data_IF_867066384959
#
_entry.id   IF_867066384959
#
_cell.length_a   1.000
_cell.length_b   1.000
_cell.length_c   1.000
_cell.angle_alpha   90.00
_cell.angle_beta   90.00
_cell.angle_gamma   90.00
#
_symmetry.space_group_name_H-M   'P 1'
#
loop_
_entity.id
_entity.type
_entity.pdbx_description
1 polymer ?
#
# COMPACT_ATOMS: atom_id res chain seq x y z
N UNK A 1 -67.75 24.12 -40.18
CA UNK A 1 -67.94 23.45 -38.47
C UNK A 1 -67.16 22.29 -38.82
N UNK A 2 -66.02 22.59 -38.45
CA UNK A 2 -65.13 20.99 -38.11
C UNK A 2 -64.80 20.50 -37.18
N UNK A 3 -65.39 19.59 -36.41
CA UNK A 3 -65.19 19.15 -35.55
C UNK A 3 -63.67 17.82 -35.36
N UNK A 4 -62.30 18.53 -35.04
CA UNK A 4 -61.44 18.13 -34.37
C UNK A 4 -61.12 17.54 -33.53
N UNK A 5 -60.93 15.65 -33.71
CA UNK A 5 -60.63 14.47 -32.41
C UNK A 5 -59.11 14.63 -32.12
N UNK A 6 -59.50 15.00 -31.02
CA UNK A 6 -58.47 15.28 -29.76
C UNK A 6 -58.00 14.13 -29.51
N UNK A 7 -56.55 13.58 -29.95
CA UNK A 7 -55.81 12.48 -28.93
C UNK A 7 -55.78 11.99 -27.32
N UNK A 8 -56.18 11.45 -26.84
CA UNK A 8 -56.21 10.58 -25.28
C UNK A 8 -54.49 11.18 -25.04
N UNK A 9 -54.74 11.31 -24.01
CA UNK A 9 -52.84 12.38 -23.48
C UNK A 9 -52.56 10.50 -22.33
N UNK A 10 -53.35 9.81 -22.22
CA UNK A 10 -53.75 8.60 -21.33
C UNK A 10 -52.49 7.33 -21.20
N UNK A 11 -51.38 7.11 -22.65
CA UNK A 11 -50.71 6.23 -22.66
C UNK A 11 -49.56 6.35 -22.04
N UNK A 12 -49.00 7.93 -22.03
CA UNK A 12 -47.52 7.91 -21.29
C UNK A 12 -47.09 7.64 -20.29
N UNK A 13 -48.43 7.53 -18.87
CA UNK A 13 -48.20 7.27 -17.62
C UNK A 13 -47.80 5.78 -17.15
N UNK A 14 -48.24 4.80 -18.22
CA UNK A 14 -47.87 3.28 -17.70
C UNK A 14 -46.71 2.97 -17.34
N UNK A 15 -46.43 3.10 -19.03
CA UNK A 15 -44.79 2.83 -19.38
C UNK A 15 -43.54 3.15 -18.86
N UNK A 16 -43.52 4.78 -17.54
CA UNK A 16 -42.96 5.32 -16.78
C UNK A 16 -43.19 4.11 -15.98
N UNK A 17 -44.13 4.06 -15.16
CA UNK A 17 -44.53 3.39 -13.92
C UNK A 17 -43.94 2.32 -14.08
N UNK A 18 -43.98 1.26 -14.95
CA UNK A 18 -43.42 -0.08 -15.45
C UNK A 18 -41.60 -0.05 -15.54
N UNK A 19 -41.52 0.77 -15.80
CA UNK A 19 -40.14 0.97 -16.05
C UNK A 19 -39.26 1.68 -14.45
N UNK A 20 -39.76 2.31 -13.53
CA UNK A 20 -39.76 2.51 -12.37
C UNK A 20 -39.78 1.46 -11.39
N UNK A 21 -40.82 0.32 -11.51
CA UNK A 21 -41.27 -0.89 -10.90
C UNK A 21 -39.92 -2.06 -11.34
N UNK A 22 -39.72 -1.68 -12.16
CA UNK A 22 -38.44 -2.66 -12.94
C UNK A 22 -37.19 -2.12 -12.34
N UNK A 23 -36.56 -0.67 -12.07
CA UNK A 23 -35.57 -0.49 -11.48
C UNK A 23 -35.42 -0.54 -9.90
N UNK A 24 -36.51 -0.76 -9.33
CA UNK A 24 -36.86 -1.42 -8.11
C UNK A 24 -36.99 -2.61 -7.60
N UNK A 25 -37.12 -2.89 -8.72
CA UNK A 25 -36.91 -4.74 -9.11
C UNK A 25 -35.36 -5.32 -8.56
N UNK A 26 -34.78 -4.57 -9.89
CA UNK A 26 -33.79 -4.83 -9.85
C UNK A 26 -32.28 -4.32 -8.80
N UNK A 27 -32.72 -3.18 -8.53
CA UNK A 27 -32.63 -2.77 -7.30
C UNK A 27 -32.14 -3.35 -6.13
N UNK A 28 -33.75 -3.86 -5.64
CA UNK A 28 -34.06 -4.48 -4.30
C UNK A 28 -33.90 -5.91 -4.46
N UNK A 29 -33.54 -6.79 -5.84
CA UNK A 29 -33.60 -8.47 -6.01
C UNK A 29 -31.87 -8.21 -5.83
N UNK A 30 -31.01 -7.20 -6.18
CA UNK A 30 -29.38 -7.60 -5.97
C UNK A 30 -29.14 -7.02 -4.87
N UNK A 31 -29.98 -6.53 -4.30
CA UNK A 31 -28.98 -5.24 -2.62
C UNK A 31 -30.14 -6.75 -2.11
N UNK A 32 -30.74 -7.61 -1.92
CA UNK A 32 -31.11 -8.60 -1.43
C UNK A 32 -30.24 -9.91 -1.65
N UNK A 33 -29.82 -10.22 -2.54
CA UNK A 33 -28.70 -11.25 -2.84
C UNK A 33 -26.94 -10.80 -2.62
N UNK A 34 -26.84 -9.52 -1.55
CA UNK A 34 -25.60 -8.90 -1.42
C UNK A 34 -25.87 -9.43 0.09
N UNK A 35 -26.88 -9.15 0.71
CA UNK A 35 -26.89 -9.72 2.32
C UNK A 35 -27.46 -10.61 2.66
N UNK A 36 -27.37 -11.65 1.58
CA UNK A 36 -27.56 -13.06 2.10
C UNK A 36 -26.00 -13.98 2.87
N UNK A 37 -25.02 -12.49 2.50
CA UNK A 37 -23.65 -12.72 3.32
C UNK A 37 -23.92 -12.16 4.86
N UNK A 38 -24.38 -12.00 5.32
CA UNK A 38 -24.73 -11.69 6.98
C UNK A 38 -25.30 -12.76 8.21
N UNK A 39 -25.11 -13.08 8.86
CA UNK A 39 -25.62 -14.11 9.49
C UNK A 39 -27.23 -13.64 10.34
N UNK A 40 -28.30 -14.50 10.49
CA UNK A 40 -29.98 -14.14 10.45
C UNK A 40 -29.52 -13.03 11.50
N UNK A 41 -28.88 -13.16 13.15
CA UNK A 41 -29.08 -12.31 14.17
C UNK A 41 -28.23 -11.58 13.53
N UNK A 42 -27.73 -10.77 12.54
CA UNK A 42 -26.58 -9.56 12.34
C UNK A 42 -27.86 -8.73 11.01
N UNK A 43 -28.50 -9.39 10.35
CA UNK A 43 -29.72 -8.98 9.80
C UNK A 43 -30.89 -8.50 10.66
N UNK A 44 -31.09 -9.35 11.62
CA UNK A 44 -32.15 -8.44 12.71
C UNK A 44 -31.94 -7.40 13.31
N UNK A 45 -30.80 -7.16 13.57
CA UNK A 45 -30.53 -5.81 14.45
C UNK A 45 -30.24 -4.83 12.93
N UNK A 46 -29.65 -5.21 11.87
CA UNK A 46 -29.16 -3.64 11.32
C UNK A 46 -30.70 -3.69 10.11
N UNK A 47 -31.70 -4.23 10.34
CA UNK A 47 -32.66 -3.70 9.02
C UNK A 47 -33.75 -2.68 10.20
N UNK A 48 -33.51 -2.63 11.31
CA UNK A 48 -34.39 -1.30 11.71
C UNK A 48 -33.72 -0.04 11.65
N UNK A 49 -32.25 0.12 11.82
CA UNK A 49 -31.77 1.53 11.08
C UNK A 49 -31.97 1.80 9.73
N UNK A 50 -31.06 0.61 8.95
CA UNK A 50 -31.30 0.50 7.63
C UNK A 50 -32.11 1.21 6.87
N UNK A 51 -33.36 0.51 7.00
CA UNK A 51 -34.74 0.55 6.60
C UNK A 51 -34.91 2.26 6.60
N UNK A 52 -34.95 3.19 7.89
CA UNK A 52 -34.53 4.70 7.68
C UNK A 52 -33.76 5.51 6.76
N UNK A 53 -32.73 4.48 6.47
CA UNK A 53 -31.15 5.22 6.16
C UNK A 53 -31.42 5.49 4.64
N UNK A 54 -31.88 3.78 4.08
CA UNK A 54 -32.44 3.69 2.64
C UNK A 54 -33.53 4.67 2.40
N UNK A 55 -34.38 4.82 3.46
CA UNK A 55 -35.96 5.60 2.90
C UNK A 55 -35.31 6.87 2.77
N UNK A 56 -34.38 7.45 3.42
CA UNK A 56 -33.56 8.71 3.65
C UNK A 56 -33.21 9.07 2.59
N UNK A 57 -32.02 8.38 1.88
CA UNK A 57 -31.10 8.03 0.99
C UNK A 57 -32.44 8.20 -0.43
N UNK A 58 -33.23 7.50 -0.85
CA UNK A 58 -34.22 7.27 -1.47
C UNK A 58 -35.10 8.31 -1.67
N UNK A 59 -35.69 8.82 -0.17
CA UNK A 59 -36.08 9.80 -0.50
C UNK A 59 -35.49 11.57 -0.92
N UNK A 60 -34.10 11.54 -0.66
CA UNK A 60 -33.55 12.42 -1.11
C UNK A 60 -32.53 12.16 -2.63
N UNK A 61 -32.91 10.73 -3.20
CA UNK A 61 -33.06 10.70 -4.55
C UNK A 61 -34.10 11.06 -5.51
N UNK A 62 -35.24 10.87 -4.80
CA UNK A 62 -36.98 11.15 -5.28
C UNK A 62 -36.50 13.10 -5.15
N UNK A 63 -36.49 13.50 -4.21
CA UNK A 63 -36.27 15.30 -3.76
C UNK A 63 -35.38 15.93 -5.09
N UNK A 64 -33.89 14.81 -5.46
CA UNK A 64 -32.84 15.57 -6.07
C UNK A 64 -33.31 15.03 -7.50
N UNK A 65 -34.92 14.19 -8.11
CA UNK A 65 -34.91 14.39 -9.24
C UNK A 65 -36.65 15.18 -9.60
N UNK A 66 -37.09 15.28 -8.56
CA UNK A 66 -38.13 16.17 -8.27
C UNK A 66 -37.79 17.84 -8.66
N UNK A 67 -36.39 18.27 -7.88
CA UNK A 67 -36.31 19.39 -7.94
C UNK A 67 -35.22 19.91 -9.76
N UNK A 68 -34.80 18.96 -10.36
CA UNK A 68 -34.15 19.01 -11.57
C UNK A 68 -34.57 19.01 -12.83
N UNK A 69 -36.22 18.87 -12.33
CA UNK A 69 -37.26 18.45 -13.72
C UNK A 69 -38.27 19.75 -13.07
N UNK A 70 -38.22 20.51 -12.07
CA UNK A 70 -38.57 21.99 -11.91
C UNK A 70 -37.53 22.93 -12.76
N UNK A 71 -36.40 22.82 -12.23
CA UNK A 71 -34.94 23.87 -13.25
C UNK A 71 -35.09 23.67 -14.89
N UNK A 72 -35.24 22.23 -15.05
CA UNK A 72 -35.59 22.35 -16.77
C UNK A 72 -36.73 23.09 -17.22
N UNK A 73 -37.56 22.86 -17.01
CA UNK A 73 -39.10 24.07 -17.37
C UNK A 73 -39.13 25.26 -16.87
N UNK A 74 -37.88 25.50 -16.07
CA UNK A 74 -38.21 27.06 -16.32
C UNK A 74 -37.05 27.91 -17.22
N UNK A 75 -36.29 27.28 -17.79
CA UNK A 75 -35.24 28.24 -19.06
C UNK A 75 -36.18 28.42 -20.18
N UNK A 76 -37.23 27.86 -20.58
CA UNK A 76 -38.04 28.41 -21.66
C UNK A 76 -39.63 28.98 -21.04
N UNK A 77 -39.18 30.08 -20.41
CA UNK A 77 -40.70 31.73 -20.98
C UNK A 77 -39.77 32.49 -20.70
N UNK A 78 -38.87 33.09 -21.30
CA UNK A 78 -39.14 34.88 -21.77
C UNK A 78 -39.93 35.24 -22.82
N UNK A 79 -40.73 36.44 -22.33
CA UNK A 79 -41.38 36.98 -23.22
C UNK A 79 -41.35 38.31 -24.03
N UNK A 80 -40.91 38.67 -25.48
CA UNK A 80 -41.20 40.01 -26.05
C UNK A 80 -41.85 39.54 -26.53
N UNK A 81 -43.38 40.32 -27.05
CA UNK A 81 -43.79 40.56 -28.11
C UNK A 81 -43.58 41.73 -29.15
N UNK A 82 -43.81 41.15 -30.59
CA UNK A 82 -44.48 41.94 -31.19
C UNK A 82 -44.98 41.59 -32.51
N UNK A 83 -46.01 41.97 -33.12
CA UNK A 83 -46.81 41.98 -34.29
C UNK A 83 -46.12 41.94 -35.74
N UNK A 84 -46.59 41.12 -36.56
CA UNK A 84 -48.02 41.54 -37.09
C UNK A 84 -47.49 40.86 -38.54
N UNK A 85 -48.91 40.95 -39.32
CA UNK A 85 -49.41 40.16 -40.39
C UNK A 85 -48.60 40.64 -41.58
N UNK A 86 -48.39 38.89 -42.61
CA UNK A 86 -48.04 39.30 -44.15
C UNK A 86 -47.30 38.36 -44.57
N UNK A 87 -48.28 37.81 -45.67
CA UNK A 87 -48.41 36.78 -46.64
C UNK A 87 -46.64 36.51 -47.61
N UNK A 88 -46.27 35.38 -47.13
CA UNK A 88 -45.47 34.90 -48.31
C UNK A 88 -45.34 33.73 -48.98
N UNK A 89 -45.61 33.16 -50.16
CA UNK A 89 -45.63 32.13 -50.46
C UNK A 89 -44.44 31.13 -50.40
N UNK A 90 -44.76 29.88 -50.57
CA UNK A 90 -44.02 28.63 -50.66
C UNK A 90 -43.56 28.13 -52.06
N UNK A 91 -42.32 28.03 -52.14
CA UNK A 91 -42.60 27.39 -53.45
C UNK A 91 -42.17 26.02 -53.31
N UNK A 92 -42.36 25.15 -54.20
CA UNK A 92 -42.27 23.72 -54.06
C UNK A 92 -40.83 23.11 -54.38
N UNK A 93 -40.45 22.24 -53.19
CA UNK A 93 -38.84 21.94 -54.35
C UNK A 93 -37.20 21.66 -53.24
N UNK A 94 -37.10 21.60 -52.12
CA UNK A 94 -36.37 21.66 -50.76
C UNK A 94 -36.22 20.13 -50.21
N UNK A 95 -36.53 18.64 -50.71
CA UNK A 95 -36.04 17.70 -49.74
C UNK A 95 -35.19 16.98 -50.32
N UNK A 96 -34.29 16.31 -49.16
CA UNK A 96 -34.62 15.47 -48.52
C UNK A 96 -33.68 15.43 -47.36
N UNK A 97 -34.22 14.56 -46.00
CA UNK A 97 -33.27 13.83 -45.14
C UNK A 97 -32.44 14.68 -43.09
N UNK A 98 -33.80 14.54 -42.97
CA UNK A 98 -33.37 14.29 -41.70
C UNK A 98 -34.36 13.09 -40.94
N UNK A 99 -34.05 11.92 -40.90
CA UNK A 99 -34.31 11.07 -40.13
C UNK A 99 -34.83 10.87 -38.85
N UNK A 100 -35.80 10.63 -38.16
CA UNK A 100 -36.10 11.09 -36.58
C UNK A 100 -34.97 10.10 -35.37
N UNK A 101 -35.02 10.82 -34.86
CA UNK A 101 -34.58 10.04 -33.38
C UNK A 101 -32.74 9.62 -33.42
N UNK A 102 -32.19 10.98 -32.74
CA UNK A 102 -30.61 10.78 -32.00
C UNK A 102 -30.57 11.73 -31.37
N UNK A 103 -30.66 11.59 -29.88
CA UNK A 103 -30.29 12.45 -28.84
C UNK A 103 -30.82 12.21 -27.26
N UNK A 104 -31.11 10.63 -27.21
CA UNK A 104 -30.85 9.93 -25.62
C UNK A 104 -29.56 9.33 -25.58
N UNK A 105 -28.47 9.86 -25.45
CA UNK A 105 -27.55 9.58 -24.79
C UNK A 105 -27.45 8.68 -23.54
N UNK A 106 -27.69 7.49 -23.36
CA UNK A 106 -28.31 6.98 -22.39
C UNK A 106 -26.62 5.96 -21.47
N UNK A 107 -26.92 6.14 -19.99
CA UNK A 107 -26.45 5.13 -19.22
C UNK A 107 -25.09 5.39 -18.67
N UNK A 108 -24.24 6.56 -19.17
CA UNK A 108 -22.50 6.66 -18.72
C UNK A 108 -22.54 6.71 -17.35
N UNK A 109 -23.46 7.62 -17.36
CA UNK A 109 -23.86 9.03 -15.34
C UNK A 109 -24.16 7.78 -14.67
N UNK A 110 -25.28 6.97 -14.92
CA UNK A 110 -25.50 5.74 -14.04
C UNK A 110 -24.76 4.83 -13.14
N UNK A 111 -23.90 4.45 -14.49
CA UNK A 111 -23.52 3.64 -14.19
C UNK A 111 -21.78 4.16 -12.94
N UNK A 112 -21.62 5.04 -12.88
CA UNK A 112 -20.62 6.11 -11.92
C UNK A 112 -21.72 6.03 -10.38
N UNK A 113 -22.68 6.51 -11.12
CA UNK A 113 -23.49 6.90 -9.55
C UNK A 113 -23.83 5.73 -8.83
N UNK A 114 -24.16 4.66 -9.46
CA UNK A 114 -24.17 2.76 -9.14
C UNK A 114 -22.85 2.55 -8.23
N UNK A 115 -21.27 2.64 -9.09
CA UNK A 115 -20.66 2.41 -8.52
C UNK A 115 -20.23 3.21 -6.86
N UNK A 116 -20.34 4.43 -6.99
CA UNK A 116 -20.37 5.99 -5.81
C UNK A 116 -21.38 5.04 -4.57
N UNK A 117 -22.37 4.75 -5.05
CA UNK A 117 -23.27 4.31 -4.01
C UNK A 117 -22.60 2.69 -3.28
N UNK A 118 -22.47 1.46 -3.93
CA UNK A 118 -21.49 0.36 -3.69
C UNK A 118 -20.60 0.99 -2.61
N UNK A 119 -19.34 1.71 -2.46
CA UNK A 119 -18.22 2.19 -2.30
C UNK A 119 -18.87 3.05 -0.80
N UNK A 120 -19.50 3.89 -1.13
CA UNK A 120 -20.48 4.25 0.24
C UNK A 120 -20.93 3.58 1.34
N UNK A 121 -21.69 2.21 0.80
CA UNK A 121 -22.41 1.00 1.24
C UNK A 121 -21.70 0.02 2.41
N UNK A 122 -20.09 -0.08 1.07
CA UNK A 122 -18.72 -0.57 2.04
C UNK A 122 -18.25 0.00 3.20
N UNK A 123 -18.05 1.71 2.86
CA UNK A 123 -17.76 2.38 3.96
C UNK A 123 -18.39 2.27 5.53
N UNK A 124 -19.68 2.55 5.11
CA UNK A 124 -20.39 2.58 5.84
C UNK A 124 -20.91 1.19 6.92
N UNK A 125 -20.92 0.38 5.89
CA UNK A 125 -20.64 -1.20 6.65
C UNK A 125 -19.93 -0.72 7.56
N UNK A 126 -18.52 -0.85 7.58
CA UNK A 126 -17.14 -1.31 7.75
C UNK A 126 -17.13 -0.24 9.08
N UNK A 127 -17.79 1.23 8.57
CA UNK A 127 -17.38 2.21 9.78
C UNK A 127 -18.54 1.52 11.28
N UNK A 128 -19.32 1.10 10.86
CA UNK A 128 -20.78 0.88 11.36
C UNK A 128 -20.62 -1.09 12.23
N UNK A 129 -20.24 -1.69 11.45
CA UNK A 129 -20.43 -2.83 11.67
C UNK A 129 -18.59 -3.27 12.52
N UNK A 130 -18.02 -2.91 11.96
CA UNK A 130 -16.22 -3.17 12.31
C UNK A 130 -15.46 -2.27 13.39
N UNK A 131 -14.99 -1.23 12.22
CA UNK A 131 -14.51 0.31 12.67
C UNK A 131 -14.40 1.27 11.61
N UNK A 132 -14.19 2.49 12.12
CA UNK A 132 -13.95 3.24 10.70
C UNK A 132 -12.76 3.36 10.57
N UNK A 133 -11.35 3.13 10.94
CA UNK A 133 -10.07 2.62 10.97
C UNK A 133 -10.41 1.56 9.53
N UNK A 134 -10.61 0.40 10.11
CA UNK A 134 -10.88 -0.49 9.26
C UNK A 134 -11.60 0.40 7.69
N UNK A 135 -12.63 1.06 7.47
CA UNK A 135 -13.47 1.66 6.45
C UNK A 135 -12.09 2.52 6.09
N UNK A 136 -11.06 3.23 6.33
CA UNK A 136 -10.32 4.02 6.02
C UNK A 136 -9.11 3.08 5.33
N UNK A 137 -9.07 2.02 5.40
CA UNK A 137 -8.19 1.00 4.90
C UNK A 137 -8.63 0.27 3.98
N UNK A 138 -9.77 0.47 3.32
CA UNK A 138 -10.67 -0.02 2.53
C UNK A 138 -10.77 1.44 1.93
N UNK A 139 -11.42 2.40 1.68
CA UNK A 139 -10.99 3.74 1.15
C UNK A 139 -9.96 3.98 0.05
N UNK A 140 -8.62 3.50 1.07
CA UNK A 140 -7.30 3.28 0.68
C UNK A 140 -7.02 2.64 -0.37
N UNK A 141 -7.52 1.45 -0.39
CA UNK A 141 -7.70 0.84 -1.68
C UNK A 141 -8.38 0.91 -2.18
N UNK A 142 -9.29 1.08 -2.07
CA UNK A 142 -10.55 1.66 -2.96
C UNK A 142 -9.98 2.96 -4.35
N UNK A 143 -9.68 3.73 -3.66
CA UNK A 143 -8.81 4.70 -4.26
C UNK A 143 -7.62 4.38 -4.95
N UNK A 144 -7.01 3.55 -4.76
CA UNK A 144 -5.36 3.38 -5.23
C UNK A 144 -5.49 1.96 -6.29
N UNK A 145 -6.84 1.31 -6.62
CA UNK A 145 -6.86 0.45 -7.34
C UNK A 145 -7.81 0.97 -8.45
N UNK A 146 -7.53 -0.14 -9.88
CA UNK A 146 -8.77 0.47 -10.76
C UNK A 146 -8.96 -1.21 -11.14
N UNK A 147 -10.26 -1.47 -10.28
CA UNK A 147 -11.06 -2.69 -10.61
C UNK A 147 -11.00 -3.57 -11.82
N UNK A 148 -11.85 -2.51 -12.63
CA UNK A 148 -11.85 -3.12 -13.82
C UNK A 148 -10.35 -3.63 -14.74
N UNK A 149 -9.56 -2.67 -14.43
CA UNK A 149 -8.01 -2.94 -14.82
C UNK A 149 -7.76 -4.51 -14.37
N UNK A 150 -7.84 -4.53 -13.33
CA UNK A 150 -7.33 -5.81 -12.54
C UNK A 150 -7.95 -7.34 -12.95
N UNK A 151 -9.19 -6.77 -13.02
CA UNK A 151 -10.62 -7.79 -13.34
C UNK A 151 -10.21 -8.51 -14.99
N UNK A 152 -10.09 -7.43 -16.20
CA UNK A 152 -9.62 -7.58 -17.39
C UNK A 152 -8.23 -8.07 -17.64
N UNK A 153 -7.22 -8.35 -16.97
CA UNK A 153 -5.69 -8.45 -16.57
C UNK A 153 -5.89 -9.89 -16.14
N UNK A 154 -6.81 -9.94 -15.39
CA UNK A 154 -7.42 -12.01 -14.94
C UNK A 154 -8.20 -12.29 -15.75
N UNK A 155 -8.77 -11.81 -17.05
CA UNK A 155 -9.86 -12.72 -17.84
C UNK A 155 -11.21 -12.31 -16.95
N UNK A 156 -11.24 -11.85 -15.76
CA UNK A 156 -12.89 -12.42 -15.17
C UNK A 156 -13.52 -10.85 -15.30
N UNK A 157 -14.32 -10.99 -16.44
CA UNK A 157 -15.70 -10.09 -16.43
C UNK A 157 -16.25 -10.12 -15.79
N UNK A 158 -16.98 -8.85 -15.28
CA UNK A 158 -17.92 -8.74 -14.03
C UNK A 158 -17.66 -8.41 -12.57
N UNK A 159 -16.21 -8.68 -12.69
CA UNK A 159 -15.61 -8.70 -11.68
C UNK A 159 -15.56 -7.50 -10.92
N UNK A 160 -15.84 -7.19 -9.21
CA UNK A 160 -15.70 -6.08 -8.54
C UNK A 160 -15.21 -5.93 -7.51
N UNK A 161 -14.70 -4.91 -6.96
CA UNK A 161 -13.77 -4.59 -5.36
C UNK A 161 -14.90 -4.48 -4.71
N UNK A 162 -14.98 -5.35 -3.30
CA UNK A 162 -15.67 -5.50 -2.51
C UNK A 162 -15.16 -6.30 -0.97
N UNK A 163 -15.71 -6.72 0.22
CA UNK A 163 -15.45 -6.79 1.11
C UNK A 163 -16.18 -8.21 1.63
N UNK A 164 -15.97 -9.09 1.79
CA UNK A 164 -15.93 -9.83 2.46
C UNK A 164 -15.71 -10.01 4.62
N UNK A 165 -16.69 -9.93 4.97
CA UNK A 165 -16.02 -9.83 6.82
C UNK A 165 -15.82 -11.50 7.41
N UNK A 166 -14.91 -11.11 7.96
CA UNK A 166 -14.18 -12.51 8.67
C UNK A 166 -14.50 -12.92 9.86
N UNK A 167 -14.72 -11.54 10.86
CA UNK A 167 -15.50 -11.74 11.80
C UNK A 167 -15.47 -9.88 12.26
N UNK A 168 -16.35 -9.72 13.40
CA UNK A 168 -16.78 -8.49 14.23
C UNK A 168 -15.35 -7.22 13.88
N UNK A 169 -13.68 -7.94 14.06
CA UNK A 169 -12.89 -7.43 14.12
C UNK A 169 -12.37 -7.14 13.24
N UNK A 170 -12.81 -8.48 12.01
CA UNK A 170 -11.58 -8.35 10.60
C UNK A 170 -12.63 -8.56 9.10
N UNK A 171 -11.41 -7.90 8.26
CA UNK A 171 -12.65 -8.27 6.95
C UNK A 171 -11.31 -8.76 5.77
N UNK A 172 -11.58 -9.06 4.31
CA UNK A 172 -10.96 -9.67 3.71
C UNK A 172 -11.02 -7.97 1.90
N UNK A 173 -11.01 -7.53 1.68
CA UNK A 173 -10.70 -6.59 0.96
C UNK A 173 -10.06 -7.49 -0.32
N UNK A 174 -11.05 -7.36 -1.52
CA UNK A 174 -10.91 -7.96 -2.55
C UNK A 174 -11.52 -7.83 -3.72
N UNK A 175 -11.07 -8.33 -5.36
CA UNK A 175 -12.38 -8.25 -6.39
C UNK A 175 -13.03 -9.62 -6.65
N UNK A 176 -14.58 -9.61 -6.34
CA UNK A 176 -15.41 -10.45 -6.21
C UNK A 176 -16.23 -10.56 -7.46
N UNK A 177 -16.61 -11.93 -7.64
CA UNK A 177 -17.46 -12.25 -8.80
C UNK A 177 -18.50 -13.31 -8.42
N UNK A 178 -19.59 -13.23 -8.56
CA UNK A 178 -21.04 -13.87 -8.24
C UNK A 178 -20.62 -14.37 -6.71
N UNK A 179 -20.56 -13.26 -5.59
CA UNK A 179 -19.93 -13.77 -4.78
C UNK A 179 -18.63 -14.59 -3.88
N UNK A 180 -18.20 -15.23 -5.01
CA UNK A 180 -16.66 -15.75 -5.12
C UNK A 180 -15.71 -14.51 -4.82
N UNK A 181 -14.33 -14.85 -4.16
CA UNK A 181 -13.74 -13.88 -4.25
C UNK A 181 -12.49 -14.68 -5.66
N UNK A 182 -11.98 -13.73 -6.40
CA UNK A 182 -11.42 -13.93 -7.78
C UNK A 182 -9.79 -13.26 -7.40
N UNK A 183 -9.70 -12.13 -6.57
CA UNK A 183 -8.41 -12.06 -6.33
C UNK A 183 -8.23 -11.18 -4.63
N UNK A 184 -7.68 -11.88 -3.83
CA UNK A 184 -7.61 -11.39 -2.13
C UNK A 184 -6.25 -9.95 -2.45
N UNK A 185 -6.86 -8.51 -2.11
CA UNK A 185 -5.62 -7.65 -2.40
C UNK A 185 -5.17 -7.53 -0.65
N UNK A 186 -6.06 -7.74 0.65
CA UNK A 186 -5.85 -7.72 1.99
C UNK A 186 -6.60 -7.73 2.81
N UNK A 187 -6.25 -8.46 3.92
CA UNK A 187 -6.79 -8.58 5.09
C UNK A 187 -6.89 -6.83 6.25
N UNK A 188 -7.89 -6.67 6.48
CA UNK A 188 -7.81 -5.55 7.59
C UNK A 188 -8.69 -5.81 8.89
N UNK A 189 -7.77 -5.59 10.10
CA UNK A 189 -8.41 -6.05 11.35
C UNK A 189 -8.71 -4.28 12.33
N UNK A 190 -9.63 -4.45 13.00
CA UNK A 190 -9.87 -3.39 13.41
C UNK A 190 -8.67 -2.82 14.85
N UNK A 191 -7.79 -3.84 15.47
CA UNK A 191 -6.80 -3.58 16.06
C UNK A 191 -5.64 -3.10 16.02
N UNK A 192 -5.22 -3.86 14.59
CA UNK A 192 -4.43 -3.02 13.83
C UNK A 192 -4.15 -1.97 13.04
N UNK A 193 -5.61 -1.45 12.32
CA UNK A 193 -5.79 -0.75 11.54
C UNK A 193 -6.28 0.42 12.94
N UNK A 194 -6.45 0.65 13.98
CA UNK A 194 -6.45 1.84 15.09
C UNK A 194 -5.14 2.05 15.87
N UNK A 195 -4.45 0.76 15.54
CA UNK A 195 -3.03 1.16 16.16
C UNK A 195 -1.90 2.07 15.45
N UNK A 196 -2.41 1.30 13.79
CA UNK A 196 -1.48 2.57 12.65
C UNK A 196 -2.06 4.20 12.66
N UNK A 197 -3.63 4.42 12.98
CA UNK A 197 -3.42 5.47 13.69
C UNK A 197 -3.59 6.20 14.64
N UNK A 198 -3.36 5.31 15.81
CA UNK A 198 -2.95 5.95 16.78
C UNK A 198 -1.41 5.97 17.45
N UNK A 199 -0.76 5.12 16.33
CA UNK A 199 0.73 5.57 16.33
C UNK A 199 1.55 5.99 15.74
N UNK A 200 1.29 5.76 14.78
CA UNK A 200 1.74 6.25 13.02
C UNK A 200 1.01 7.73 12.48
N UNK A 201 -0.60 7.68 12.31
CA UNK A 201 -0.77 8.37 12.26
C UNK A 201 -2.01 8.43 11.40
N UNK A 202 -2.95 8.91 10.61
CA UNK A 202 -3.98 8.75 9.78
C UNK A 202 -3.96 8.51 8.42
N UNK A 203 -2.75 9.33 8.19
CA UNK A 203 -2.18 9.17 6.56
C UNK A 203 -1.27 7.65 6.52
N UNK A 204 -1.15 6.93 7.92
CA UNK A 204 -0.06 6.14 7.42
C UNK A 204 -0.96 4.57 7.26
N UNK A 205 -2.13 4.81 7.34
CA UNK A 205 -2.94 3.61 6.14
C UNK A 205 -2.87 3.50 5.16
N UNK A 206 -2.75 4.68 4.09
CA UNK A 206 -3.07 4.70 2.96
C UNK A 206 -1.22 4.97 2.55
N UNK A 207 -0.46 5.30 3.07
CA UNK A 207 0.95 5.24 3.03
C UNK A 207 1.20 3.50 2.83
N UNK A 208 0.85 2.71 3.95
CA UNK A 208 0.95 1.46 3.75
C UNK A 208 0.28 0.52 2.96
N UNK A 209 -1.19 0.97 2.33
CA UNK A 209 -1.95 0.62 1.62
C UNK A 209 -0.63 0.51 0.12
N UNK A 210 -0.51 1.90 0.03
CA UNK A 210 0.16 2.15 -1.13
C UNK A 210 1.52 1.56 -1.64
N UNK A 211 2.57 1.65 -0.17
CA UNK A 211 3.68 1.22 -0.48
C UNK A 211 3.64 -0.87 -0.34
N UNK A 212 2.58 -1.18 0.07
CA UNK A 212 3.03 -2.55 0.07
C UNK A 212 1.93 -3.52 -0.04
N UNK A 213 0.78 -2.94 0.00
CA UNK A 213 -0.63 -4.23 -0.67
C UNK A 213 -0.74 -3.62 -2.17
N UNK A 214 -0.93 -1.85 -2.43
CA UNK A 214 -1.45 -1.79 -3.56
C UNK A 214 0.06 -1.97 -4.64
N UNK A 215 0.36 -3.18 -5.35
CA UNK A 215 1.32 -2.92 -6.32
C UNK A 215 0.95 -2.60 -7.89
N UNK A 216 1.30 -1.81 -8.47
CA UNK A 216 0.88 -1.98 -9.72
C UNK A 216 -0.35 -1.57 -10.20
N UNK A 217 -1.05 -0.99 -9.14
CA UNK A 217 -2.37 -0.55 -8.90
C UNK A 217 -3.22 -2.00 -8.89
N UNK A 218 -2.29 -2.81 -8.41
CA UNK A 218 -3.02 -4.43 -7.97
C UNK A 218 -2.88 -5.04 -8.76
N UNK A 219 -2.59 -4.86 -10.04
CA UNK A 219 -1.99 -6.02 -10.43
C UNK A 219 -0.79 -7.01 -10.28
N UNK A 220 -0.47 -6.49 -9.43
CA UNK A 220 0.73 -7.31 -8.84
C UNK A 220 0.65 -7.83 -7.49
N UNK A 221 0.70 -9.01 -7.10
CA UNK A 221 0.53 -9.17 -5.89
C UNK A 221 1.19 -8.75 -4.70
N UNK A 222 0.75 -7.85 -3.96
CA UNK A 222 1.38 -6.77 -2.49
C UNK A 222 1.73 -7.62 -2.12
N UNK A 223 1.75 -7.00 -0.57
CA UNK A 223 1.55 -7.84 0.95
C UNK A 223 0.14 -7.43 1.85
N UNK A 224 -0.23 -8.20 2.30
CA UNK A 224 -1.21 -8.06 3.76
C UNK A 224 -0.94 -6.81 4.53
N UNK A 225 -2.15 -5.77 4.46
CA UNK A 225 -1.90 -4.95 5.59
C UNK A 225 -1.95 -5.31 7.39
N UNK A 226 -2.27 -6.38 7.31
CA UNK A 226 -2.53 -6.96 9.05
C UNK A 226 -1.14 -7.52 9.20
N UNK A 227 -0.51 -8.47 8.11
CA UNK A 227 1.14 -8.62 8.55
C UNK A 227 1.87 -7.71 7.99
N UNK A 228 2.06 -6.80 7.57
CA UNK A 228 2.68 -5.21 7.49
C UNK A 228 2.51 -4.45 8.65
N UNK A 229 1.36 -3.96 8.83
CA UNK A 229 1.58 -3.53 9.87
C UNK A 229 1.23 -3.80 11.27
N UNK A 230 1.37 -5.72 11.67
CA UNK A 230 1.51 -6.49 12.85
C UNK A 230 2.92 -6.66 12.82
N UNK A 231 3.65 -6.69 11.54
CA UNK A 231 5.11 -6.48 12.00
C UNK A 231 5.95 -5.02 12.31
N UNK A 232 5.31 -4.17 11.95
CA UNK A 232 5.89 -2.84 12.08
C UNK A 232 5.70 -2.72 13.89
N UNK A 233 3.98 -2.79 14.05
CA UNK A 233 3.71 -2.85 15.78
C UNK A 233 4.85 -4.10 16.79
N UNK A 234 5.09 -5.25 15.97
CA UNK A 234 5.80 -5.90 16.52
C UNK A 234 7.29 -5.27 16.70
N UNK A 235 7.91 -5.07 15.98
CA UNK A 235 9.49 -4.09 15.97
C UNK A 235 9.49 -2.94 17.09
N UNK A 236 8.06 -2.70 17.05
CA UNK A 236 7.94 -1.49 17.81
C UNK A 236 7.85 -1.48 19.24
N UNK A 237 6.81 -2.31 19.40
CA UNK A 237 6.39 -2.76 20.98
C UNK A 237 6.26 -4.08 21.71
N UNK A 238 6.54 -4.79 20.71
CA UNK A 238 6.66 -6.78 21.59
C UNK A 238 8.22 -6.95 21.77
N UNK A 239 8.75 -6.48 20.26
CA UNK A 239 10.19 -6.75 20.64
C UNK A 239 11.40 -5.62 20.56
N UNK A 240 10.95 -4.38 20.61
CA UNK A 240 11.28 -3.28 21.15
C UNK A 240 12.70 -3.23 20.37
N UNK A 241 12.70 -3.54 18.94
CA UNK A 241 13.87 -3.57 18.17
C UNK A 241 14.21 -1.89 17.84
N UNK A 242 12.82 -1.59 17.25
CA UNK A 242 12.75 -0.16 16.75
C UNK A 242 12.06 0.63 17.81
N UNK A 243 12.71 1.20 18.77
CA UNK A 243 11.74 2.15 19.70
C UNK A 243 11.58 3.38 19.49
N UNK A 244 11.73 3.93 18.66
CA UNK A 244 11.56 5.17 18.22
C UNK A 244 10.46 5.42 17.18
N UNK A 245 9.26 6.37 17.28
CA UNK A 245 7.85 5.85 16.19
C UNK A 245 8.33 6.63 15.01
N UNK A 246 8.75 7.85 14.91
CA UNK A 246 9.41 8.34 13.77
C UNK A 246 10.27 7.65 12.72
N UNK A 247 11.30 6.58 13.23
CA UNK A 247 12.01 6.12 12.49
C UNK A 247 10.86 4.57 12.05
N UNK A 248 9.74 3.89 12.70
CA UNK A 248 8.94 3.49 12.43
C UNK A 248 7.97 4.29 11.29
N UNK A 249 8.01 5.33 11.08
CA UNK A 249 6.99 5.83 9.73
C UNK A 249 8.06 5.87 8.72
N UNK A 250 9.50 6.37 9.07
CA UNK A 250 10.36 6.71 8.01
C UNK A 250 10.48 5.17 7.27
N UNK A 251 10.17 4.06 7.93
CA UNK A 251 10.67 2.49 7.21
C UNK A 251 9.09 2.33 6.14
N UNK A 252 8.00 2.91 6.60
CA UNK A 252 7.28 2.98 5.69
C UNK A 252 7.23 4.07 4.67
N UNK A 253 7.89 5.16 4.84
CA UNK A 253 7.67 6.38 4.35
C UNK A 253 8.89 5.93 2.72
N UNK A 254 10.08 5.08 3.10
CA UNK A 254 10.88 4.53 2.57
C UNK A 254 10.65 3.41 1.58
N UNK A 255 9.27 2.51 2.07
CA UNK A 255 8.80 1.83 1.32
C UNK A 255 9.74 0.23 1.59
N UNK A 256 10.38 0.04 3.12
CA UNK A 256 11.45 -1.07 3.35
C UNK A 256 10.64 -2.31 3.35
N UNK A 257 11.19 -3.28 2.75
CA UNK A 257 10.69 -4.56 3.66
C UNK A 257 10.46 -4.92 4.54
N UNK A 258 10.04 -4.74 5.47
CA UNK A 258 9.49 -4.86 6.93
C UNK A 258 9.46 -6.18 7.08
N UNK A 259 9.45 -7.25 6.49
CA UNK A 259 9.66 -8.69 6.91
C UNK A 259 11.06 -8.74 6.69
N UNK A 260 11.64 -8.31 5.92
CA UNK A 260 13.67 -8.40 5.50
C UNK A 260 13.99 -7.74 6.87
N UNK A 261 13.36 -6.70 6.92
CA UNK A 261 14.08 -5.98 8.30
C UNK A 261 13.63 -6.25 9.82
N UNK A 262 12.81 -6.76 9.98
CA UNK A 262 12.47 -8.05 11.31
C UNK A 262 13.41 -9.25 11.24
N UNK A 263 13.94 -9.91 10.05
CA UNK A 263 14.67 -10.78 9.88
C UNK A 263 16.15 -9.99 10.97
N UNK A 264 16.48 -9.53 9.75
CA UNK A 264 17.96 -8.80 10.00
C UNK A 264 18.60 -8.44 11.35
N UNK A 265 17.35 -7.67 11.86
CA UNK A 265 17.40 -7.32 13.62
C UNK A 265 17.14 -8.15 14.33
N UNK A 266 16.25 -9.60 14.32
CA UNK A 266 16.41 -10.36 14.98
C UNK A 266 17.58 -11.25 14.72
N UNK A 267 18.39 -11.12 13.88
CA UNK A 267 19.80 -12.13 13.57
C UNK A 267 20.71 -11.45 14.00
N UNK A 268 20.96 -10.09 13.94
CA UNK A 268 22.00 -9.23 14.80
C UNK A 268 21.31 -9.24 16.35
N UNK A 269 20.31 -9.31 16.64
CA UNK A 269 20.17 -9.46 18.01
C UNK A 269 20.32 -11.11 18.74
N UNK A 270 20.69 -11.91 18.21
CA UNK A 270 20.45 -13.34 18.23
C UNK A 270 22.29 -13.02 18.24
N UNK A 271 23.34 -12.43 18.22
CA UNK A 271 24.50 -12.69 18.46
C UNK A 271 24.80 -12.44 19.61
N UNK A 272 24.87 -13.32 20.88
CA UNK A 272 25.77 -13.26 22.21
C UNK A 272 26.60 -12.28 22.51
N UNK A 273 27.36 -12.02 21.65
CA UNK A 273 28.22 -10.84 21.72
C UNK A 273 28.23 -9.30 20.76
N UNK A 274 27.36 -8.50 21.49
CA UNK A 274 27.53 -7.03 20.85
C UNK A 274 26.39 -6.81 19.72
N UNK A 275 25.17 -7.91 19.97
CA UNK A 275 24.33 -8.38 19.17
C UNK A 275 23.13 -7.47 19.69
N UNK A 276 23.58 -7.04 20.91
CA UNK A 276 22.26 -6.46 21.14
C UNK A 276 22.81 -4.51 21.10
N UNK A 277 24.13 -4.45 21.28
CA UNK A 277 24.38 -3.28 21.43
C UNK A 277 24.41 -2.63 19.29
N UNK A 278 24.56 -3.61 18.68
CA UNK A 278 24.66 -3.00 17.10
C UNK A 278 23.01 -2.78 17.03
N UNK A 279 21.94 -3.23 17.72
CA UNK A 279 20.85 -3.17 17.35
C UNK A 279 20.32 -1.82 17.99
N UNK A 280 21.04 -1.32 19.31
CA UNK A 280 21.32 0.00 20.12
C UNK A 280 21.30 0.92 19.09
N UNK A 281 22.57 0.59 18.65
CA UNK A 281 23.28 1.73 17.45
C UNK A 281 22.53 1.77 16.53
N UNK A 282 22.12 0.89 15.63
CA UNK A 282 20.89 0.96 14.99
C UNK A 282 19.88 1.53 15.49
N UNK A 283 18.96 1.55 16.06
CA UNK A 283 17.85 2.96 16.59
C UNK A 283 18.26 4.25 16.79
N UNK A 284 19.81 4.55 17.50
CA UNK A 284 20.67 5.86 17.43
C UNK A 284 20.26 6.28 15.95
N UNK A 285 20.47 5.50 15.17
CA UNK A 285 20.84 6.07 13.90
C UNK A 285 19.66 6.07 13.15
N UNK A 286 18.67 5.26 13.19
CA UNK A 286 17.36 5.61 12.52
C UNK A 286 17.13 7.13 13.33
N UNK A 287 16.53 7.21 14.76
CA UNK A 287 16.48 8.06 15.06
C UNK A 287 17.14 9.37 14.94
N UNK A 288 18.09 9.49 14.61
CA UNK A 288 19.07 10.65 14.14
C UNK A 288 18.60 10.65 12.86
N UNK A 289 18.49 9.79 12.23
CA UNK A 289 17.97 9.95 10.30
C UNK A 289 16.97 10.53 10.64
N UNK A 290 15.84 10.04 11.18
CA UNK A 290 14.17 10.57 11.09
C UNK A 290 14.39 11.89 11.39
N UNK A 291 15.20 12.31 12.42
CA UNK A 291 14.75 13.99 12.86
C UNK A 291 15.95 14.88 12.14
N UNK A 292 16.43 14.77 11.17
CA UNK A 292 17.45 15.40 10.63
C UNK A 292 18.55 15.82 10.84
N UNK A 293 19.12 15.26 12.34
CA UNK A 293 20.27 15.08 12.50
C UNK A 293 21.45 14.55 12.33
N UNK A 294 21.36 13.50 11.29
CA UNK A 294 21.79 12.82 10.48
C UNK A 294 21.60 13.14 8.77
N UNK A 295 22.12 12.94 7.88
CA UNK A 295 21.94 13.27 6.49
C UNK A 295 21.91 11.69 5.60
N UNK A 296 22.38 10.42 6.62
CA UNK A 296 22.83 9.13 5.89
C UNK A 296 22.10 8.46 6.73
N UNK A 297 21.66 7.28 6.18
CA UNK A 297 21.86 6.08 7.48
C UNK A 297 23.27 5.47 7.73
N UNK A 298 23.61 4.99 8.46
CA UNK A 298 25.54 4.93 9.21
C UNK A 298 25.42 3.40 8.77
N UNK A 299 26.63 2.95 9.29
CA UNK A 299 27.25 1.43 9.11
C UNK A 299 26.03 0.45 9.30
N UNK A 300 25.97 0.33 10.52
CA UNK A 300 25.57 -0.21 11.98
C UNK A 300 24.19 -1.34 10.96
N UNK A 301 23.23 -0.69 10.27
CA UNK A 301 21.83 -1.09 9.54
C UNK A 301 22.31 -2.35 8.63
N UNK A 302 23.49 -1.75 7.96
CA UNK A 302 24.25 -2.66 6.81
C UNK A 302 25.15 -3.89 7.68
N UNK A 303 26.01 -3.57 8.32
CA UNK A 303 26.58 -4.69 9.12
C UNK A 303 25.58 -5.84 9.63
N UNK A 304 24.22 -5.36 10.23
CA UNK A 304 23.21 -6.15 10.66
C UNK A 304 23.22 -6.75 9.07
N UNK A 305 22.68 -6.18 8.10
CA UNK A 305 22.28 -7.09 6.55
C UNK A 305 23.56 -7.98 6.40
N UNK A 306 24.58 -7.71 7.09
CA UNK A 306 25.55 -9.30 6.58
C UNK A 306 25.94 -10.24 7.67
N UNK A 307 25.36 -9.28 8.78
CA UNK A 307 25.08 -10.13 9.79
C UNK A 307 24.10 -11.97 9.12
N UNK A 308 23.20 -11.41 8.82
CA UNK A 308 21.71 -11.93 8.66
C UNK A 308 22.42 -12.90 7.54
N UNK A 309 23.04 -12.52 6.59
CA UNK A 309 23.50 -13.29 5.43
C UNK A 309 24.32 -13.98 5.73
N UNK A 310 25.99 -14.13 6.68
CA UNK A 310 26.36 -14.61 6.76
C UNK A 310 25.54 -16.08 7.89
N UNK A 311 24.56 -15.58 8.20
CA UNK A 311 23.68 -16.73 8.83
C UNK A 311 22.69 -17.79 7.97
N UNK A 312 22.43 -17.02 6.90
CA UNK A 312 21.74 -17.22 5.80
C UNK A 312 22.39 -18.50 5.01
N UNK A 313 23.83 -18.31 5.41
CA UNK A 313 24.78 -18.43 3.87
C UNK A 313 25.55 -19.97 4.98
N UNK A 314 25.14 -20.09 5.98
CA UNK A 314 25.73 -21.38 6.94
C UNK A 314 26.84 -20.88 8.16
N UNK A 315 26.77 -19.53 8.06
CA UNK A 315 28.35 -19.02 9.17
C UNK A 315 27.79 -18.85 10.38
N UNK A 316 28.30 -19.55 10.97
CA UNK A 316 27.71 -18.82 12.93
C UNK A 316 28.55 -17.88 13.03
N UNK A 317 27.93 -16.79 13.65
CA UNK A 317 28.45 -15.08 13.74
C UNK A 317 28.72 -15.65 15.30
N UNK A 318 30.00 -14.69 15.88
CA UNK A 318 30.52 -15.03 16.98
C UNK A 318 29.75 -14.19 17.67
N UNK A 319 30.91 -12.86 17.33
CA UNK A 319 30.73 -11.61 17.61
C UNK A 319 30.36 -10.48 16.64
N UNK A 320 29.99 -9.39 17.02
CA UNK A 320 29.84 -7.83 16.62
C UNK A 320 30.36 -6.67 17.12
N UNK A 321 31.04 -5.52 16.76
CA UNK A 321 31.39 -4.61 17.20
C UNK A 321 32.82 -4.60 18.39
N UNK A 322 33.46 -5.55 18.14
CA UNK A 322 34.77 -5.70 18.76
C UNK A 322 35.82 -4.79 18.90
N UNK A 323 35.83 -4.09 19.74
CA UNK A 323 37.49 -3.15 19.71
C UNK A 323 38.15 -3.78 20.52
N UNK A 324 39.50 -3.76 19.47
CA UNK A 324 40.36 -4.66 19.44
C UNK A 324 41.52 -3.13 20.20
N UNK A 325 42.56 -3.33 21.19
CA UNK A 325 44.06 -2.73 20.84
C UNK A 325 45.27 -3.30 20.47
N UNK A 326 45.44 -2.53 19.24
CA UNK A 326 47.36 -2.96 18.67
C UNK A 326 48.01 -2.18 18.83
N UNK A 327 49.37 -2.44 18.83
CA UNK A 327 50.54 -1.59 18.85
C UNK A 327 50.18 -0.31 17.66
N UNK A 328 49.75 -0.61 16.87
CA UNK A 328 49.31 0.26 15.71
C UNK A 328 47.80 1.24 16.69
N UNK A 329 47.37 1.21 17.07
CA UNK A 329 46.43 1.96 18.25
C UNK A 329 44.89 0.80 18.26
N UNK A 330 44.02 1.45 18.88
CA UNK A 330 42.95 1.13 18.90
C UNK A 330 41.92 1.02 17.56
N UNK A 331 41.25 -0.56 17.42
CA UNK A 331 40.63 -0.05 15.77
C UNK A 331 39.12 -1.18 16.66
N UNK A 332 37.91 -1.04 15.71
CA UNK A 332 36.86 -2.08 15.44
C UNK A 332 36.67 -2.97 14.85
N UNK A 333 36.61 -3.99 15.27
CA UNK A 333 36.32 -5.32 13.72
C UNK A 333 34.75 -5.60 14.01
N UNK A 334 34.15 -5.13 12.78
CA UNK A 334 32.48 -4.99 12.58
C UNK A 334 31.85 -6.39 13.73
N UNK A 335 32.56 -7.84 12.64
CA UNK A 335 32.34 -8.77 12.72
C UNK A 335 33.03 -10.03 12.53
N UNK A 336 33.13 -10.85 13.66
CA UNK A 336 33.99 -12.16 13.93
C UNK A 336 33.00 -13.50 13.54
N UNK A 337 33.13 -13.85 12.88
CA UNK A 337 32.17 -15.36 11.89
C UNK A 337 33.28 -16.54 12.00
N UNK A 338 32.76 -17.57 11.55
CA UNK A 338 33.28 -19.26 11.76
C UNK A 338 32.45 -19.58 10.55
N UNK A 339 33.37 -20.20 9.92
CA UNK A 339 32.68 -21.78 8.64
C UNK A 339 33.57 -22.68 9.23
N UNK A 340 33.06 -23.41 9.44
CA UNK A 340 33.87 -25.04 10.15
C UNK A 340 34.83 -24.23 11.50
N UNK A 341 36.10 -24.99 10.99
CA UNK A 341 36.95 -24.34 11.41
C UNK A 341 37.88 -23.08 11.08
N UNK A 342 37.34 -22.51 10.02
CA UNK A 342 37.81 -21.53 9.58
C UNK A 342 37.30 -20.04 10.11
N UNK A 343 37.96 -19.36 10.65
CA UNK A 343 37.36 -17.78 11.60
C UNK A 343 37.85 -16.67 10.31
N UNK A 344 37.03 -15.57 10.47
CA UNK A 344 37.06 -14.59 9.73
C UNK A 344 36.79 -13.29 9.82
N UNK A 345 37.66 -12.41 10.07
CA UNK A 345 37.12 -10.93 10.57
C UNK A 345 36.66 -10.02 9.11
N UNK A 346 35.75 -9.67 9.66
CA UNK A 346 34.59 -9.36 8.45
C UNK A 346 34.78 -7.74 9.24
N UNK A 347 34.60 -6.76 7.97
CA UNK A 347 34.76 -5.28 7.88
C UNK A 347 33.27 -4.37 6.94
N UNK A 348 32.90 -3.94 7.69
CA UNK A 348 31.29 -3.59 6.94
C UNK A 348 31.52 -1.65 6.43
N UNK A 349 31.41 -1.39 4.98
CA UNK A 349 31.42 -0.22 4.62
C UNK A 349 30.14 0.13 3.68
N UNK A 350 29.81 1.09 3.99
CA UNK A 350 28.37 1.41 3.12
C UNK A 350 28.71 2.02 1.56
N UNK A 351 30.42 2.16 1.63
CA UNK A 351 30.84 2.71 0.39
C UNK A 351 32.25 2.04 0.00
N UNK A 352 32.91 1.36 -1.27
CA UNK A 352 34.03 1.21 -1.27
C UNK A 352 35.21 2.28 -1.21
N UNK A 353 34.50 3.63 -1.24
CA UNK A 353 35.72 4.57 -0.89
C UNK A 353 35.50 4.98 0.35
N UNK A 354 34.84 4.21 1.22
CA UNK A 354 35.01 4.48 2.76
C UNK A 354 35.99 3.31 3.90
N UNK A 355 36.60 2.25 2.54
CA UNK A 355 37.49 1.65 3.58
C UNK A 355 38.78 2.69 3.71
N UNK A 356 38.95 2.16 5.06
CA UNK A 356 40.14 3.40 5.56
C UNK A 356 40.94 1.77 5.84
N UNK A 357 42.22 1.87 4.64
CA UNK A 357 42.80 1.15 5.32
C UNK A 357 44.55 0.84 6.38
N UNK A 358 44.33 2.00 7.21
CA UNK A 358 44.63 2.12 8.47
C UNK A 358 44.40 1.59 9.38
N UNK A 359 42.29 1.24 9.42
CA UNK A 359 41.87 0.20 9.89
C UNK A 359 42.21 -0.95 9.47
N UNK A 360 42.13 -1.38 8.64
CA UNK A 360 42.26 -2.24 8.23
C UNK A 360 44.12 -3.33 8.35
N UNK A 361 44.76 -1.97 8.49
CA UNK A 361 45.86 -2.87 9.05
C UNK A 361 45.85 -3.19 10.91
N UNK A 362 45.30 -2.36 11.23
CA UNK A 362 45.31 -2.48 12.56
C UNK A 362 44.27 -4.19 12.90
N UNK A 363 43.54 -3.96 12.29
CA UNK A 363 42.57 -5.22 11.78
C UNK A 363 43.74 -6.69 11.67
N UNK A 364 44.74 -6.39 10.55
CA UNK A 364 45.20 -7.54 9.97
C UNK A 364 46.59 -7.58 11.49
N UNK A 365 46.82 -6.60 12.08
CA UNK A 365 47.83 -7.15 12.81
C UNK A 365 46.94 -7.93 13.98
N UNK A 366 45.90 -7.62 14.58
CA UNK A 366 45.07 -8.30 15.31
C UNK A 366 44.78 -9.89 14.67
N UNK A 367 44.10 -10.17 13.61
CA UNK A 367 44.59 -11.61 12.65
C UNK A 367 45.61 -12.17 12.82
N UNK A 368 46.68 -11.71 12.76
CA UNK A 368 47.91 -12.34 12.57
C UNK A 368 48.47 -12.55 13.85
N UNK A 369 47.84 -12.33 15.03
CA UNK A 369 48.27 -12.45 16.28
C UNK A 369 47.32 -13.41 17.09
N UNK A 370 46.25 -13.59 16.54
CA UNK A 370 45.49 -14.47 16.38
C UNK A 370 45.11 -15.87 15.66
N UNK A 371 46.43 -16.03 15.03
CA UNK A 371 46.69 -17.01 13.91
C UNK A 371 45.30 -16.81 12.80
N UNK A 372 44.21 -15.90 12.75
CA UNK A 372 43.83 -15.95 11.71
C UNK A 372 43.95 -15.23 10.57
N UNK A 373 43.36 -16.32 9.23
CA UNK A 373 44.46 -15.62 7.79
C UNK A 373 43.29 -15.28 6.84
N UNK A 374 42.12 -14.23 7.16
CA UNK A 374 41.50 -14.04 6.55
C UNK A 374 40.47 -12.89 7.10
N UNK A 375 40.16 -11.54 6.53
CA UNK A 375 39.68 -10.79 6.26
C UNK A 375 39.20 -10.63 5.17
N UNK A 376 37.37 -9.96 5.03
CA UNK A 376 36.66 -9.98 4.22
C UNK A 376 35.78 -8.71 4.54
N UNK A 377 36.12 -7.87 2.97
CA UNK A 377 35.74 -6.40 3.46
C UNK A 377 34.36 -6.31 2.25
N UNK A 378 33.07 -6.43 3.28
CA UNK A 378 31.94 -6.36 2.52
C UNK A 378 31.40 -4.84 2.38
N UNK A 379 31.20 -4.84 0.99
CA UNK A 379 30.86 -3.29 0.63
C UNK A 379 29.46 -2.90 -0.12
N UNK A 380 28.70 -1.72 0.17
CA UNK A 380 27.43 -1.86 -0.56
C UNK A 380 26.84 -1.29 -1.83
N UNK A 381 28.06 -0.05 -2.03
CA UNK A 381 28.26 1.27 -3.25
C UNK A 381 29.86 1.23 -3.61
N UNK A 382 29.91 1.19 -4.98
CA UNK A 382 31.19 2.02 -5.34
C UNK A 382 31.61 1.91 -6.52
N UNK A 383 32.59 2.17 -7.06
CA UNK A 383 33.00 3.07 -8.88
C UNK A 383 33.19 1.37 -9.38
N UNK A 384 32.70 1.49 -10.66
CA UNK A 384 33.07 0.23 -11.45
C UNK A 384 34.31 -0.12 -11.42
N UNK A 385 35.11 0.79 -11.36
CA UNK A 385 36.82 0.71 -11.03
C UNK A 385 37.38 1.16 -9.95
N UNK A 386 37.50 0.28 -8.54
CA UNK A 386 37.87 0.23 -7.46
C UNK A 386 39.21 1.53 -7.94
N UNK A 387 40.13 2.39 -6.89
CA UNK A 387 41.16 3.11 -7.04
C UNK A 387 42.11 2.82 -6.47
N UNK A 388 42.97 2.52 -7.83
CA UNK A 388 44.11 1.84 -7.90
C UNK A 388 44.96 1.87 -6.53
N UNK A 389 45.40 3.20 -5.91
CA UNK A 389 45.82 3.46 -4.97
C UNK A 389 45.62 2.73 -3.71
N UNK A 390 44.00 2.32 -3.23
CA UNK A 390 43.13 1.42 -1.79
C UNK A 390 43.96 0.22 -2.22
N UNK A 391 43.41 -0.27 -3.68
CA UNK A 391 44.06 -1.83 -3.86
C UNK A 391 45.31 -2.05 -3.66
N UNK A 392 46.33 -1.13 -4.16
CA UNK A 392 47.55 -1.67 -4.15
C UNK A 392 48.46 -1.41 -2.29
N UNK A 393 47.50 -0.78 -1.26
CA UNK A 393 47.71 -0.40 0.15
C UNK A 393 47.06 -2.18 0.57
N UNK A 394 45.96 -2.56 0.30
CA UNK A 394 45.48 -3.75 0.86
C UNK A 394 46.38 -4.75 0.24
N UNK A 395 46.65 -4.99 -1.25
CA UNK A 395 47.90 -6.26 -1.47
C UNK A 395 49.10 -6.25 -0.03
N UNK A 396 49.32 -4.56 -0.01
CA UNK A 396 50.71 -4.45 1.13
C UNK A 396 50.53 -5.48 2.17
N UNK A 397 49.18 -4.95 2.55
CA UNK A 397 48.64 -5.07 3.83
C UNK A 397 48.80 -6.89 4.13
N UNK A 398 47.94 -7.32 2.87
CA UNK A 398 48.19 -8.92 2.53
C UNK A 398 49.46 -9.62 3.02
N UNK A 399 50.24 -9.10 2.19
CA UNK A 399 51.97 -9.89 2.03
C UNK A 399 52.50 -9.32 3.60
N UNK A 400 52.22 -7.78 4.15
CA UNK A 400 53.34 -7.82 5.25
C UNK A 400 52.89 -8.60 6.32
N UNK A 401 51.51 -8.80 6.71
CA UNK A 401 50.84 -9.67 7.72
C UNK A 401 50.38 -11.00 7.39
N UNK A 402 50.81 -11.39 6.39
CA UNK A 402 50.35 -13.34 5.78
C UNK A 402 49.11 -13.37 6.11
N UNK A 403 47.91 -12.32 5.59
CA UNK A 403 46.49 -12.71 5.52
C UNK A 403 45.94 -13.05 4.16
N UNK A 404 45.25 -13.27 4.00
CA UNK A 404 44.04 -12.64 2.68
C UNK A 404 42.85 -11.96 3.37
N UNK A 405 43.28 -10.96 2.12
CA UNK A 405 41.63 -9.71 2.38
C UNK A 405 41.27 -9.69 1.15
N UNK A 406 40.02 -10.22 1.38
CA UNK A 406 39.07 -10.56 0.15
C UNK A 406 37.56 -9.33 0.17
N UNK A 407 38.03 -8.62 -0.88
CA UNK A 407 36.86 -7.42 -1.18
C UNK A 407 35.24 -8.39 -2.04
N UNK A 408 34.08 -8.25 -0.97
CA UNK A 408 33.13 -8.26 -1.25
C UNK A 408 32.14 -7.54 -1.68
N UNK A 409 31.54 -7.27 -2.78
CA UNK A 409 30.29 -6.41 -3.72
C UNK A 409 28.91 -6.84 -2.70
N UNK A 410 28.55 -5.83 -1.76
CA UNK A 410 26.85 -6.78 -1.33
C UNK A 410 25.75 -5.88 -1.13
N UNK A 411 24.84 -4.95 -2.03
CA UNK A 411 24.02 -4.34 -2.06
C UNK A 411 23.67 -4.28 -0.78
N UNK A 412 23.05 -3.09 -0.33
CA UNK A 412 22.23 -2.84 1.10
C UNK A 412 20.97 -2.61 0.59
N UNK A 413 20.30 -3.42 1.30
CA UNK A 413 18.34 -3.22 0.98
C UNK A 413 17.82 -2.21 1.38
N UNK A 414 18.36 -1.37 2.38
CA UNK A 414 17.93 -0.10 3.27
C UNK A 414 19.04 1.01 3.25
N UNK A 415 18.77 1.49 2.11
CA UNK A 415 19.51 3.14 1.47
C UNK A 415 18.47 3.84 2.03
#
# INVERSE_FOLDING_TARGET
MYSAHARNPFVDQHTRMSFEISIFTFLYSNFFKATDLLSDEVFLRCTRTWKKTIALLLGLLILGLTVSSASAAASVVHPIGSQANGNINVPPGVNPGIKPGDGIRPQVWWFFLGLIVLDFAAHWLLEHYVSPDVAAVYDAVSTLIEPEKVAEKLGVKGAKLGIKVISHDKVLIGLFKDNKVVKKFTYASKGIAEWVKEKLGEEYRLKIVEKYVVKDGGLKDGKDFDEIAGTLKKLKEEEKMITNINAIRLIVDRGWDVKKLERVLSDAKSVNNGGKDLVSSINRELKEYATGKRKDLGGHLYEAEIVSHLKRSGWEVEEVGRQVMTSSGKTEIDIIANQGSETVLIECKRGFDGIDTRQITRQAEYAKSHGIKKIKIYYARGPSYPPFYTLQELREIESKYNIEISLVYRTSNFN
#
